data_IF_299470591203
#
_entry.id   IF_299470591203
#
_cell.length_a   1.000
_cell.length_b   1.000
_cell.length_c   1.000
_cell.angle_alpha   90.00
_cell.angle_beta   90.00
_cell.angle_gamma   90.00
#
_symmetry.space_group_name_H-M   'P 1'
#
loop_
_entity.id
_entity.type
_entity.pdbx_description
1 polymer ?
#
# COMPACT_ATOMS: atom_id res chain seq x y z
N UNK A 1 1.71 -33.51 0.74
CA UNK A 1 1.46 -34.20 -0.39
C UNK A 1 1.72 -33.83 -2.14
N UNK A 2 3.01 -33.90 -2.22
CA UNK A 2 3.01 -34.05 -3.83
C UNK A 2 2.40 -33.90 -5.01
N UNK A 3 2.68 -33.40 -5.46
CA UNK A 3 2.70 -33.22 -6.83
C UNK A 3 3.67 -32.64 -8.09
N UNK A 4 4.31 -33.87 -7.85
CA UNK A 4 5.34 -33.39 -9.12
C UNK A 4 4.75 -34.44 -10.62
N UNK A 5 5.56 -33.98 -11.54
CA UNK A 5 6.21 -34.58 -13.16
C UNK A 5 4.62 -34.69 -13.86
N UNK A 6 4.13 -34.12 -14.38
CA UNK A 6 3.66 -34.50 -15.93
C UNK A 6 3.84 -32.96 -17.14
N UNK A 7 5.37 -32.46 -17.81
CA UNK A 7 5.52 -32.10 -19.09
C UNK A 7 6.57 -31.94 -19.55
N UNK A 8 7.07 -33.37 -18.81
CA UNK A 8 8.52 -33.69 -19.83
C UNK A 8 8.50 -34.57 -21.10
N UNK A 9 9.24 -33.71 -21.83
CA UNK A 9 9.47 -34.40 -23.75
C UNK A 9 8.42 -34.10 -24.57
N UNK A 10 9.15 -33.09 -25.11
CA UNK A 10 9.17 -33.40 -26.80
C UNK A 10 10.02 -31.78 -27.65
N UNK A 11 10.95 -32.42 -28.22
CA UNK A 11 11.47 -31.76 -29.17
C UNK A 11 13.38 -31.59 -28.66
N UNK A 12 14.16 -32.58 -28.35
CA UNK A 12 15.63 -32.28 -29.40
C UNK A 12 16.31 -31.17 -29.84
N UNK A 13 16.50 -30.57 -28.45
CA UNK A 13 17.52 -29.28 -28.10
C UNK A 13 18.28 -29.72 -27.04
N UNK A 14 19.47 -29.83 -27.34
CA UNK A 14 20.77 -30.51 -26.12
C UNK A 14 21.38 -29.15 -25.24
N UNK A 15 20.01 -28.90 -24.93
CA UNK A 15 20.74 -27.67 -23.63
C UNK A 15 19.30 -27.88 -22.54
N UNK A 16 19.86 -28.96 -21.57
CA UNK A 16 18.98 -28.93 -20.33
C UNK A 16 18.58 -27.31 -19.50
N UNK A 17 18.13 -26.59 -20.03
CA UNK A 17 18.05 -25.32 -18.80
C UNK A 17 16.87 -26.10 -17.82
N UNK A 18 17.68 -26.23 -17.15
CA UNK A 18 16.71 -26.47 -15.69
C UNK A 18 16.30 -25.10 -15.08
N UNK A 19 15.52 -24.84 -15.19
CA UNK A 19 14.33 -23.77 -14.31
C UNK A 19 14.16 -24.50 -13.32
N UNK A 20 15.30 -23.89 -12.71
CA UNK A 20 15.27 -23.53 -11.48
C UNK A 20 14.26 -22.46 -10.67
N UNK A 21 12.63 -22.97 -10.54
CA UNK A 21 11.88 -21.66 -9.96
C UNK A 21 12.56 -21.71 -8.61
N UNK A 22 12.95 -20.85 -8.36
CA UNK A 22 13.60 -19.97 -7.06
C UNK A 22 12.23 -19.51 -6.55
N UNK A 23 11.65 -20.59 -5.85
CA UNK A 23 10.66 -19.57 -4.65
C UNK A 23 11.05 -18.99 -3.72
N UNK A 24 10.98 -17.94 -4.35
CA UNK A 24 11.41 -16.61 -3.47
C UNK A 24 10.69 -16.63 -2.36
N UNK A 25 11.24 -16.65 -1.16
CA UNK A 25 10.34 -16.53 0.09
C UNK A 25 9.26 -16.20 0.58
N UNK A 26 7.92 -16.13 0.47
CA UNK A 26 6.92 -15.33 0.88
C UNK A 26 7.68 -14.45 2.02
N UNK A 27 7.53 -12.89 1.88
CA UNK A 27 8.29 -11.99 2.75
C UNK A 27 6.93 -11.92 3.69
N UNK A 28 7.04 -12.46 4.40
CA UNK A 28 5.60 -12.15 5.88
C UNK A 28 6.31 -10.95 6.13
N UNK A 29 4.91 -10.06 5.89
CA UNK A 29 4.92 -8.65 5.87
C UNK A 29 5.41 -8.29 7.05
N UNK A 30 6.63 -8.09 7.67
CA UNK A 30 7.35 -7.20 8.52
C UNK A 30 7.36 -5.69 8.07
N UNK A 31 6.10 -5.37 7.96
CA UNK A 31 6.25 -3.56 7.85
C UNK A 31 7.64 -2.82 8.59
N UNK A 32 8.47 -2.80 8.75
CA UNK A 32 9.24 -1.99 9.65
C UNK A 32 8.45 -0.64 10.07
N UNK A 33 8.71 -0.83 11.56
CA UNK A 33 7.37 0.59 12.18
C UNK A 33 8.25 1.56 11.93
N UNK A 34 7.37 2.47 11.67
CA UNK A 34 7.57 3.74 11.01
C UNK A 34 7.89 4.92 12.13
N UNK A 35 8.57 5.17 12.73
CA UNK A 35 8.60 6.81 13.70
C UNK A 35 7.09 7.72 13.68
N UNK A 36 7.10 8.40 14.69
CA UNK A 36 5.96 8.97 14.63
C UNK A 36 6.30 10.47 13.84
N UNK A 37 8.14 11.36 14.12
CA UNK A 37 8.48 11.73 13.55
C UNK A 37 8.86 11.71 11.84
N UNK A 38 8.94 10.65 11.71
CA UNK A 38 9.13 9.94 9.93
C UNK A 38 7.45 10.71 9.63
N UNK A 39 6.58 10.57 10.35
CA UNK A 39 5.30 10.67 9.62
C UNK A 39 5.27 12.24 9.64
N UNK A 40 5.14 13.05 11.12
CA UNK A 40 5.45 14.42 10.79
C UNK A 40 6.16 15.07 9.75
N UNK A 41 7.90 14.64 9.30
CA UNK A 41 8.15 15.25 8.30
C UNK A 41 7.71 15.17 7.17
N UNK A 42 7.11 14.01 6.61
CA UNK A 42 6.33 13.31 5.23
C UNK A 42 5.09 14.09 5.19
N UNK A 43 4.23 14.73 6.48
CA UNK A 43 3.11 15.35 6.54
C UNK A 43 3.36 16.71 6.20
N UNK A 44 4.37 17.27 6.52
CA UNK A 44 4.95 18.38 6.33
C UNK A 44 5.39 18.37 4.84
N UNK A 45 6.32 17.54 4.09
CA UNK A 45 5.95 17.52 2.58
C UNK A 45 4.88 18.15 1.78
N UNK A 46 4.51 19.20 1.81
CA UNK A 46 3.23 19.60 0.96
C UNK A 46 3.62 19.09 -0.62
N UNK A 47 4.35 18.50 -1.10
CA UNK A 47 4.40 18.49 -2.52
C UNK A 47 3.74 16.77 -2.71
N UNK A 48 4.65 16.20 -1.79
CA UNK A 48 4.90 14.98 -1.49
C UNK A 48 3.21 14.36 -1.08
N UNK A 49 2.81 15.16 0.05
CA UNK A 49 1.31 15.22 0.30
C UNK A 49 0.28 15.02 -0.35
N UNK A 50 0.38 16.03 -1.23
CA UNK A 50 -0.40 16.75 -2.73
C UNK A 50 -0.07 15.81 -3.93
N UNK A 51 0.93 14.86 -3.81
CA UNK A 51 0.78 13.51 -4.73
C UNK A 51 0.18 12.20 -4.00
N UNK A 52 0.42 12.63 -3.04
CA UNK A 52 -0.48 11.47 -2.32
C UNK A 52 -1.95 11.48 -2.54
N UNK A 53 -2.40 12.37 -2.22
CA UNK A 53 -3.94 12.98 -2.33
C UNK A 53 -3.95 12.88 -3.75
N UNK A 54 -4.03 13.22 -4.95
CA UNK A 54 -4.11 13.30 -6.06
C UNK A 54 -4.00 11.59 -6.76
N UNK A 55 -3.55 10.77 -5.61
CA UNK A 55 -3.14 9.24 -6.15
C UNK A 55 -4.48 8.78 -5.50
N UNK A 56 -4.83 8.96 -4.90
CA UNK A 56 -6.01 8.64 -3.71
C UNK A 56 -7.28 8.90 -4.42
N UNK A 57 -7.37 10.02 -5.38
CA UNK A 57 -8.26 10.54 -6.15
C UNK A 57 -8.36 9.84 -7.29
N UNK A 58 -7.13 9.11 -7.99
CA UNK A 58 -6.83 8.62 -9.49
C UNK A 58 -6.78 10.29 -10.09
N UNK A 59 -6.32 11.02 -10.04
CA UNK A 59 -5.88 12.50 -10.53
C UNK A 59 -4.58 12.15 -11.03
N UNK A 60 -3.71 11.67 -10.18
CA UNK A 60 -2.18 11.36 -10.13
C UNK A 60 -1.65 9.45 -10.22
N UNK A 61 -0.74 9.18 -10.96
CA UNK A 61 0.07 7.78 -10.68
C UNK A 61 0.64 7.46 -9.45
N UNK A 62 0.28 6.24 -8.09
CA UNK A 62 0.41 6.21 -7.00
C UNK A 62 2.17 5.18 -7.42
N UNK A 63 2.28 5.69 -6.10
CA UNK A 63 3.97 5.11 -5.71
C UNK A 63 3.42 3.81 -4.80
N UNK A 64 3.95 2.76 -4.37
CA UNK A 64 3.90 1.59 -3.48
C UNK A 64 3.33 2.10 -2.32
N UNK A 65 3.45 3.32 -1.67
CA UNK A 65 2.95 3.99 -0.50
C UNK A 65 1.70 3.93 -0.82
N UNK A 66 1.14 5.44 -1.65
CA UNK A 66 0.19 5.50 -2.31
C UNK A 66 -0.57 4.79 -2.59
N UNK A 67 -0.45 3.47 -3.10
CA UNK A 67 -1.42 2.23 -3.25
C UNK A 67 -2.04 1.32 -2.35
N UNK A 68 -0.66 1.50 -1.27
CA UNK A 68 -1.33 0.95 -0.03
C UNK A 68 -2.30 1.86 0.72
N UNK A 69 -2.15 3.06 1.05
CA UNK A 69 -3.17 4.24 1.46
C UNK A 69 -4.08 4.17 0.63
N UNK A 70 -4.13 3.94 -0.61
CA UNK A 70 -5.38 3.80 -1.59
C UNK A 70 -6.44 2.70 -0.97
N UNK A 71 -5.63 1.77 -0.91
CA UNK A 71 -6.39 0.18 -0.71
C UNK A 71 -7.06 0.18 0.94
N UNK A 72 -6.45 1.28 1.85
CA UNK A 72 -7.33 1.28 3.00
C UNK A 72 -7.90 2.23 3.54
N UNK A 73 -7.74 3.01 2.73
CA UNK A 73 -8.67 4.47 2.82
C UNK A 73 -9.83 4.22 3.08
N UNK A 74 -10.95 3.32 2.30
CA UNK A 74 -12.14 3.28 2.63
C UNK A 74 -12.63 2.48 4.07
N UNK A 75 -11.52 1.68 4.42
CA UNK A 75 -11.38 0.90 5.72
C UNK A 75 -11.59 1.47 6.84
N UNK A 76 -10.75 2.74 6.89
CA UNK A 76 -9.89 3.79 7.50
C UNK A 76 -11.49 4.65 8.32
N UNK A 77 -11.71 5.14 6.73
CA UNK A 77 -12.88 6.00 6.72
C UNK A 77 -14.37 5.46 7.69
N UNK A 78 -14.28 4.07 7.29
CA UNK A 78 -15.79 3.48 8.35
C UNK A 78 -15.17 3.58 9.72
N UNK A 79 -13.97 3.49 9.95
CA UNK A 79 -13.40 3.62 11.61
C UNK A 79 -13.04 1.93 11.35
N UNK A 80 -13.18 1.19 10.90
CA UNK A 80 -12.52 -0.17 10.75
C UNK A 80 -10.86 -0.26 10.02
N UNK A 81 -10.05 -0.66 10.87
CA UNK A 81 -8.64 -1.28 10.72
C UNK A 81 -8.36 -2.81 11.16
N UNK A 82 -8.72 -3.98 10.31
CA UNK A 82 -8.40 -5.15 10.81
C UNK A 82 -6.99 -5.40 10.79
N UNK A 83 -6.29 -5.21 10.41
CA UNK A 83 -4.83 -5.32 10.39
C UNK A 83 -4.12 -4.10 11.02
N UNK A 84 -4.05 -3.09 11.58
CA UNK A 84 -3.69 -2.16 12.37
C UNK A 84 -3.00 -2.34 13.78
N UNK A 85 -1.99 -2.31 14.12
CA UNK A 85 -1.48 -1.99 15.58
C UNK A 85 -2.20 -0.77 16.26
N UNK A 86 -2.22 -0.65 17.68
CA UNK A 86 -2.53 0.36 18.32
C UNK A 86 -1.97 1.84 18.13
N UNK A 87 -0.37 1.53 17.22
CA UNK A 87 0.42 2.80 17.47
C UNK A 87 0.06 3.06 16.00
N UNK A 88 0.10 1.99 14.44
CA UNK A 88 -0.62 2.54 13.17
C UNK A 88 -2.20 2.97 13.26
N UNK A 89 -3.14 2.98 14.24
CA UNK A 89 -4.09 3.64 14.42
C UNK A 89 -4.16 5.63 14.97
N UNK A 90 -3.36 5.60 15.79
CA UNK A 90 -3.05 6.50 16.36
C UNK A 90 -2.38 8.11 15.08
N UNK A 91 -1.83 7.15 14.65
CA UNK A 91 -0.88 7.65 12.80
C UNK A 91 -1.73 7.88 12.09
N UNK A 92 -2.65 7.15 12.01
CA UNK A 92 -3.59 7.46 10.94
C UNK A 92 -4.39 8.88 10.99
N UNK A 93 -5.32 8.48 12.49
CA UNK A 93 -6.00 9.50 12.60
C UNK A 93 -5.15 10.90 12.93
N UNK A 94 -4.14 10.64 13.08
CA UNK A 94 -3.06 11.93 13.08
C UNK A 94 -2.91 12.57 11.73
N UNK A 95 -3.02 11.59 10.52
CA UNK A 95 -2.36 11.95 9.42
C UNK A 95 -4.37 12.51 8.80
N UNK A 96 -4.77 12.28 9.11
CA UNK A 96 -6.50 12.67 8.98
C UNK A 96 -6.71 13.73 9.29
N UNK A 97 -6.62 13.81 10.94
CA UNK A 97 -6.57 15.22 11.41
C UNK A 97 -5.91 16.50 10.68
N UNK A 98 -4.61 15.91 10.27
CA UNK A 98 -3.62 16.90 9.15
C UNK A 98 -4.15 17.30 8.10
N UNK A 99 -4.64 16.44 6.91
CA UNK A 99 -4.97 16.39 5.99
C UNK A 99 -6.93 17.43 5.92
N UNK A 100 -7.46 17.39 6.74
CA UNK A 100 -8.65 17.95 7.47
C UNK A 100 -8.26 19.25 7.44
N UNK A 101 -7.78 19.40 8.15
CA UNK A 101 -7.32 20.87 8.62
C UNK A 101 -6.27 21.31 7.49
N UNK A 102 -5.63 20.95 7.14
CA UNK A 102 -4.51 22.17 6.24
C UNK A 102 -5.48 21.63 4.19
N UNK A 103 -5.67 20.48 3.95
CA UNK A 103 -6.66 20.32 2.62
C UNK A 103 -8.05 19.86 2.93
N UNK A 104 -8.50 20.82 2.99
CA UNK A 104 -9.80 20.35 3.14
C UNK A 104 -10.88 20.53 2.02
N UNK A 105 -10.11 21.24 0.93
CA UNK A 105 -10.96 21.19 -0.71
C UNK A 105 -10.79 19.20 -0.88
N UNK A 106 -9.01 18.92 -1.02
CA UNK A 106 -9.10 17.34 -1.48
C UNK A 106 -9.38 16.65 -0.48
N UNK A 107 -9.69 16.57 0.59
CA UNK A 107 -10.41 16.10 1.72
C UNK A 107 -11.89 15.69 1.33
N UNK A 108 -12.72 16.69 1.22
CA UNK A 108 -13.96 16.63 0.66
C UNK A 108 -14.15 15.57 -0.38
N UNK A 109 -12.87 15.90 -1.69
CA UNK A 109 -13.11 15.12 -2.58
C UNK A 109 -13.12 13.32 -2.37
N UNK A 110 -11.84 13.60 -1.41
CA UNK A 110 -11.73 11.80 -0.79
C UNK A 110 -12.84 11.45 0.01
N UNK A 111 -13.22 12.27 0.80
CA UNK A 111 -15.02 11.84 1.17
C UNK A 111 -15.91 11.46 0.38
N UNK A 112 -16.18 12.18 -0.75
CA UNK A 112 -17.01 11.52 -1.93
C UNK A 112 -16.17 10.61 -2.41
N UNK A 113 -15.51 9.98 -2.74
CA UNK A 113 -14.52 9.16 -3.84
C UNK A 113 -14.85 7.75 -2.40
N UNK A 114 -14.21 7.70 -1.55
CA UNK A 114 -14.28 6.31 -0.68
C UNK A 114 -15.66 6.46 1.11
N UNK A 115 -16.36 7.66 0.91
CA UNK A 115 -17.51 7.35 2.01
C UNK A 115 -18.82 7.38 1.06
N UNK A 116 -18.87 7.14 -0.30
CA UNK A 116 -19.69 6.71 -0.59
C UNK A 116 -20.46 5.51 -0.73
#
# INVERSE_FOLDING_TARGET
MNNTTLFTICSLFGVWVTVTRAATPIESTTRPPISDEQIESTLNDRRYLMRQLKCALGEAPCDPVGRRLKSLAPLVLRGTCPNCTQQELRQVQKILAYVQKNYPKEWNKVLQQYAG
#
